data_IF_329269000916
#
_entry.id   IF_329269000916
#
_cell.length_a   1.000
_cell.length_b   1.000
_cell.length_c   1.000
_cell.angle_alpha   90.00
_cell.angle_beta   90.00
_cell.angle_gamma   90.00
#
_symmetry.space_group_name_H-M   'P 1'
#
loop_
_entity.id
_entity.type
_entity.pdbx_description
1 polymer ?
#
# COMPACT_ATOMS: atom_id res chain seq x y z
N UNK A 1 -4.36 11.47 -22.36
CA UNK A 1 -4.58 10.11 -21.29
C UNK A 1 -3.06 10.28 -20.72
N UNK A 2 -2.01 10.65 -21.56
CA UNK A 2 -0.45 11.34 -20.68
C UNK A 2 -0.46 11.94 -19.96
N UNK A 3 -1.77 13.40 -19.72
CA UNK A 3 -1.71 14.76 -18.81
C UNK A 3 -2.12 14.09 -17.26
N UNK A 4 -3.14 13.73 -17.51
CA UNK A 4 -3.56 12.98 -15.82
C UNK A 4 -2.43 12.00 -14.91
N UNK A 5 -1.87 11.30 -15.56
CA UNK A 5 -0.62 10.30 -15.14
C UNK A 5 0.30 11.86 -14.78
N UNK A 6 0.82 12.25 -15.35
CA UNK A 6 1.76 13.37 -15.17
C UNK A 6 1.15 14.74 -13.87
N UNK A 7 -0.14 15.21 -14.12
CA UNK A 7 -0.48 15.85 -12.77
C UNK A 7 -0.50 15.02 -11.37
N UNK A 8 -1.51 13.62 -11.67
CA UNK A 8 -0.57 12.66 -10.59
C UNK A 8 0.91 12.64 -9.28
N UNK A 9 1.80 12.39 -10.55
CA UNK A 9 3.16 12.99 -10.16
C UNK A 9 3.47 14.12 -9.71
N UNK A 10 3.35 15.20 -10.12
CA UNK A 10 3.07 16.64 -9.67
C UNK A 10 2.72 16.69 -8.17
N UNK A 11 1.45 15.61 -8.20
CA UNK A 11 0.73 16.20 -7.11
C UNK A 11 1.43 14.80 -5.98
N UNK A 12 2.45 14.04 -6.09
CA UNK A 12 3.53 13.13 -5.27
C UNK A 12 2.24 12.03 -4.98
N UNK A 13 1.35 11.85 -5.76
CA UNK A 13 0.71 10.64 -5.73
C UNK A 13 1.08 9.37 -6.78
N UNK A 14 1.94 8.84 -6.37
CA UNK A 14 3.28 8.42 -7.91
C UNK A 14 2.78 6.78 -7.45
N UNK A 15 2.05 6.13 -6.69
CA UNK A 15 1.60 4.58 -6.80
C UNK A 15 0.06 5.14 -7.84
N UNK A 16 -0.80 6.17 -7.75
CA UNK A 16 -1.81 6.09 -8.50
C UNK A 16 -1.26 6.60 -10.16
N UNK A 17 -0.61 7.26 -10.37
CA UNK A 17 0.40 7.70 -12.22
C UNK A 17 0.99 6.03 -12.01
N UNK A 18 1.60 5.18 -11.32
CA UNK A 18 2.68 4.11 -11.35
C UNK A 18 0.98 3.38 -12.19
N UNK A 19 -0.05 3.41 -12.00
CA UNK A 19 -1.42 2.64 -11.77
C UNK A 19 -1.82 3.14 -13.54
N UNK A 20 -1.61 4.36 -13.48
CA UNK A 20 -2.27 4.55 -14.83
C UNK A 20 -1.44 4.34 -16.40
N UNK A 21 -0.18 4.44 -15.72
CA UNK A 21 0.88 4.18 -16.52
C UNK A 21 0.63 2.92 -17.20
N UNK A 22 0.49 1.95 -16.07
CA UNK A 22 0.06 0.54 -16.34
C UNK A 22 -0.55 -0.09 -17.05
N UNK A 23 -2.05 0.94 -16.74
CA UNK A 23 -3.23 0.46 -17.65
C UNK A 23 -3.60 1.09 -19.04
N UNK A 24 -1.94 2.21 -19.38
CA UNK A 24 -2.31 3.06 -20.72
C UNK A 24 -1.29 2.12 -21.16
N UNK A 25 -0.57 1.99 -20.81
CA UNK A 25 0.46 0.96 -21.43
C UNK A 25 -0.41 -0.52 -21.96
N UNK A 26 -1.27 -1.42 -21.01
CA UNK A 26 -1.86 -2.56 -21.35
C UNK A 26 -3.20 -2.69 -22.19
N UNK A 27 -3.82 -1.02 -21.99
CA UNK A 27 -5.00 -0.63 -23.02
C UNK A 27 -4.03 -0.56 -24.64
N UNK A 28 -3.62 0.26 -24.57
CA UNK A 28 -2.11 0.97 -25.54
C UNK A 28 -2.06 -0.72 -26.37
N UNK A 29 -1.43 -1.68 -25.47
CA UNK A 29 -0.84 -3.31 -26.32
C UNK A 29 -2.58 -3.65 -26.49
N UNK A 30 -3.23 -3.86 -25.82
CA UNK A 30 -4.51 -4.72 -26.36
C UNK A 30 -5.17 -3.73 -27.64
N UNK A 31 -4.93 -2.67 -27.84
CA UNK A 31 -5.71 -1.81 -29.10
C UNK A 31 -4.40 -1.88 -30.16
N UNK A 32 -3.37 -2.36 -29.62
CA UNK A 32 -2.10 -2.75 -30.69
C UNK A 32 -1.52 -0.96 -31.15
N UNK A 33 -1.77 -0.17 -30.27
CA UNK A 33 -1.38 1.27 -30.51
C UNK A 33 -0.61 1.67 -29.17
N UNK A 34 0.46 2.49 -29.60
CA UNK A 34 0.93 2.89 -28.39
C UNK A 34 -0.24 4.17 -28.05
N UNK A 35 -0.24 5.25 -29.18
CA UNK A 35 -1.32 6.39 -28.42
C UNK A 35 -2.56 5.73 -29.24
N UNK A 36 -3.76 6.23 -28.21
CA UNK A 36 -5.39 5.99 -28.96
C UNK A 36 -5.59 7.85 -28.88
N UNK A 37 -6.10 7.85 -29.99
CA UNK A 37 -7.60 9.23 -29.98
C UNK A 37 -8.27 8.75 -29.11
N UNK A 38 -9.21 10.02 -28.46
CA UNK A 38 -10.41 9.61 -27.41
C UNK A 38 -11.52 9.21 -28.42
N UNK A 39 -11.68 9.06 -29.59
CA UNK A 39 -12.50 8.54 -30.97
C UNK A 39 -12.37 7.19 -30.75
N UNK A 40 -11.09 6.51 -30.75
CA UNK A 40 -10.30 5.41 -30.53
C UNK A 40 -11.30 4.56 -29.56
N UNK A 41 -11.79 5.13 -28.40
CA UNK A 41 -12.56 4.14 -27.10
C UNK A 41 -13.33 3.94 -27.06
N UNK A 42 -13.94 3.07 -28.13
CA UNK A 42 -15.25 2.73 -27.81
C UNK A 42 -16.15 2.06 -27.22
N UNK A 43 -17.21 1.72 -26.87
CA UNK A 43 -17.89 1.14 -25.86
C UNK A 43 -17.65 -0.88 -26.11
N UNK A 44 -17.60 -1.16 -27.41
CA UNK A 44 -16.69 -2.53 -27.64
C UNK A 44 -14.88 -2.46 -27.29
N UNK A 45 -14.41 -1.99 -27.96
CA UNK A 45 -12.92 -1.95 -26.81
C UNK A 45 -12.99 -1.64 -25.13
N UNK A 46 -13.98 -1.18 -24.88
CA UNK A 46 -13.70 -0.97 -23.51
C UNK A 46 -13.99 -2.37 -22.81
N UNK A 47 -15.77 -3.10 -23.44
CA UNK A 47 -15.71 -4.25 -22.81
C UNK A 47 -14.64 -5.44 -23.30
N UNK A 48 -14.23 -5.34 -24.75
CA UNK A 48 -13.36 -6.03 -25.08
C UNK A 48 -11.90 -6.39 -24.11
N UNK A 49 -11.67 -5.30 -23.72
CA UNK A 49 -10.50 -4.93 -22.77
C UNK A 49 -10.65 -5.33 -21.53
N UNK A 50 -11.51 -5.41 -21.25
CA UNK A 50 -12.27 -6.07 -20.16
C UNK A 50 -12.10 -7.81 -19.72
N UNK A 51 -12.41 -7.96 -21.42
CA UNK A 51 -12.29 -9.60 -21.17
C UNK A 51 -10.99 -10.16 -21.50
N UNK A 52 -10.77 -9.43 -22.22
CA UNK A 52 -8.86 -9.71 -22.19
C UNK A 52 -8.32 -9.67 -20.72
N UNK A 53 -8.33 -8.91 -20.15
CA UNK A 53 -7.82 -9.15 -18.50
C UNK A 53 -8.11 -9.55 -17.79
N UNK A 54 -9.55 -10.56 -17.94
CA UNK A 54 -10.11 -11.51 -17.22
C UNK A 54 -9.64 -13.11 -17.75
N UNK A 55 -9.83 -12.82 -18.62
CA UNK A 55 -8.58 -14.19 -19.84
C UNK A 55 -7.25 -14.28 -19.90
N UNK A 56 -6.60 -13.00 -18.93
CA UNK A 56 -4.90 -12.82 -18.71
C UNK A 56 -5.26 -13.51 -17.28
N UNK A 57 -6.17 -14.53 -16.53
CA UNK A 57 -6.36 -14.71 -15.31
C UNK A 57 -6.32 -13.25 -14.03
N UNK A 58 -6.37 -12.48 -14.37
CA UNK A 58 -6.78 -11.06 -13.14
C UNK A 58 -8.02 -11.59 -12.37
N UNK A 59 -7.39 -11.21 -10.82
CA UNK A 59 -8.28 -11.28 -9.75
C UNK A 59 -9.22 -9.84 -10.33
N UNK A 60 -10.92 -10.33 -9.87
CA UNK A 60 -12.00 -9.60 -10.34
C UNK A 60 -11.42 -7.80 -9.79
N UNK A 61 -11.33 -7.94 -8.63
CA UNK A 61 -10.72 -6.51 -7.95
C UNK A 61 -9.34 -5.75 -8.83
N UNK A 62 -8.64 -6.55 -9.25
CA UNK A 62 -7.17 -6.09 -10.54
C UNK A 62 -8.34 -5.44 -11.50
N UNK A 63 -8.99 -6.18 -12.27
CA UNK A 63 -9.85 -5.86 -13.65
C UNK A 63 -10.48 -4.61 -13.08
N UNK A 64 -11.10 -4.59 -12.12
CA UNK A 64 -11.86 -3.34 -11.35
C UNK A 64 -11.22 -2.32 -11.38
N UNK A 65 -9.44 -2.41 -10.88
CA UNK A 65 -8.87 -0.90 -10.56
C UNK A 65 -8.45 -0.96 -11.97
N UNK A 66 -7.87 -1.35 -13.10
CA UNK A 66 -7.97 -1.13 -13.99
C UNK A 66 -9.05 -0.25 -14.65
N UNK A 67 -10.16 -1.02 -14.96
CA UNK A 67 -11.30 -0.39 -16.12
C UNK A 67 -11.45 1.14 -14.78
N UNK A 68 -11.22 0.87 -13.74
CA UNK A 68 -11.85 2.37 -13.36
C UNK A 68 -10.82 3.40 -13.52
N UNK A 69 -9.37 2.96 -13.50
CA UNK A 69 -8.36 4.06 -13.62
C UNK A 69 -8.94 4.14 -15.24
N UNK A 70 -8.74 3.96 -16.38
CA UNK A 70 -9.23 4.02 -17.63
C UNK A 70 -10.03 4.93 -17.68
N UNK A 71 -11.50 4.57 -17.01
CA UNK A 71 -12.58 5.12 -17.20
C UNK A 71 -11.90 6.64 -16.72
N UNK A 72 -11.46 7.11 -15.47
CA UNK A 72 -10.78 8.11 -15.32
C UNK A 72 -9.63 9.18 -16.02
N UNK A 73 -8.99 8.23 -16.50
CA UNK A 73 -8.26 8.83 -17.15
C UNK A 73 -8.44 9.21 -19.24
N UNK A 74 -9.89 8.46 -19.28
CA UNK A 74 -10.54 8.82 -20.61
C UNK A 74 -11.75 10.48 -19.72
N UNK A 75 -12.23 10.05 -18.77
CA UNK A 75 -13.11 11.43 -18.34
C UNK A 75 -12.55 12.52 -18.35
N UNK A 76 -10.83 12.68 -17.37
CA UNK A 76 -10.19 13.70 -17.95
C UNK A 76 -9.08 13.86 -18.72
N UNK A 77 -9.60 13.25 -19.91
CA UNK A 77 -8.42 13.84 -21.54
C UNK A 77 -9.84 14.27 -22.08
N UNK A 78 -11.41 13.86 -21.92
CA UNK A 78 -12.48 14.75 -22.81
C UNK A 78 -12.24 16.00 -22.30
N UNK A 79 -12.91 16.13 -20.61
CA UNK A 79 -12.42 17.51 -20.11
C UNK A 79 -11.67 18.20 -20.88
N UNK A 80 -10.18 17.88 -20.55
CA UNK A 80 -9.21 18.87 -21.62
C UNK A 80 -9.35 19.22 -22.57
N UNK A 81 -9.98 18.12 -23.90
CA UNK A 81 -10.44 18.30 -24.87
C UNK A 81 -11.32 19.26 -25.26
N UNK A 82 -12.20 20.25 -24.26
CA UNK A 82 -13.33 21.19 -24.13
C UNK A 82 -14.53 20.23 -24.59
N UNK A 83 -14.59 18.58 -24.90
CA UNK A 83 -15.81 18.24 -25.59
C UNK A 83 -16.80 17.37 -24.97
N UNK A 84 -17.90 17.46 -25.11
CA UNK A 84 -19.13 16.70 -24.66
C UNK A 84 -19.06 15.43 -25.94
N UNK A 85 -18.86 14.39 -25.24
CA UNK A 85 -18.48 13.13 -26.13
C UNK A 85 -20.21 12.76 -26.61
N UNK A 86 -20.95 12.39 -28.00
CA UNK A 86 -22.11 12.01 -27.60
C UNK A 86 -22.41 10.54 -27.14
N UNK A 87 -21.32 9.26 -27.05
CA UNK A 87 -21.84 8.69 -26.11
C UNK A 87 -20.71 8.51 -25.02
N UNK A 88 -20.74 7.66 -23.90
CA UNK A 88 -19.86 7.46 -23.23
C UNK A 88 -19.92 6.10 -23.21
N UNK A 89 -17.75 5.33 -23.16
CA UNK A 89 -17.77 4.18 -23.84
C UNK A 89 -17.65 3.51 -22.85
N UNK A 90 -17.80 3.85 -21.49
CA UNK A 90 -18.02 3.12 -19.89
C UNK A 90 -19.66 3.19 -19.67
N UNK A 91 -20.59 3.68 -20.28
CA UNK A 91 -21.96 3.57 -20.26
C UNK A 91 -22.12 2.12 -19.94
N UNK A 92 -22.71 1.93 -18.84
CA UNK A 92 -23.28 0.67 -18.44
C UNK A 92 -22.14 -0.36 -17.14
N UNK A 93 -20.81 0.22 -17.39
CA UNK A 93 -19.65 -0.49 -16.90
C UNK A 93 -20.07 -0.65 -15.16
N UNK A 94 -20.65 -1.63 -14.66
CA UNK A 94 -20.85 -2.12 -13.19
C UNK A 94 -19.42 -2.65 -12.98
N UNK A 95 -19.07 -2.20 -11.22
CA UNK A 95 -17.88 -3.02 -10.94
C UNK A 95 -18.25 -3.38 -9.63
N UNK A 96 -18.33 -4.73 -9.49
CA UNK A 96 -18.74 -5.09 -8.18
C UNK A 96 -17.02 -5.79 -7.49
N UNK A 97 -16.87 -5.61 -6.07
CA UNK A 97 -15.50 -5.65 -5.64
C UNK A 97 -16.09 -7.09 -5.01
N UNK A 98 -14.98 -7.90 -5.18
CA UNK A 98 -15.10 -9.46 -4.14
C UNK A 98 -14.36 -9.12 -3.28
N UNK A 99 -14.86 -10.22 -2.15
CA UNK A 99 -14.52 -10.25 -0.76
C UNK A 99 -13.08 -10.90 -0.71
N UNK A 100 -11.99 -10.26 -0.30
CA UNK A 100 -10.63 -10.90 -0.02
C UNK A 100 -10.30 -11.87 0.72
N UNK A 101 -9.59 -13.17 0.87
CA UNK A 101 -9.42 -13.94 1.85
C UNK A 101 -8.39 -12.56 3.06
N UNK A 102 -9.34 -13.26 4.15
CA UNK A 102 -8.67 -12.72 5.27
C UNK A 102 -7.02 -12.93 5.46
N UNK A 103 -6.03 -11.92 5.69
CA UNK A 103 -4.68 -12.26 5.65
C UNK A 103 -4.45 -12.21 7.01
N UNK A 104 -4.91 -12.34 8.45
CA UNK A 104 -4.55 -12.07 9.34
C UNK A 104 -3.84 -13.41 10.12
N UNK A 105 -2.55 -13.02 11.11
CA UNK A 105 -2.38 -14.30 11.83
C UNK A 105 -3.25 -13.96 12.70
N UNK A 106 -3.41 -15.04 14.36
CA UNK A 106 -3.71 -14.89 15.35
C UNK A 106 -2.48 -14.28 16.15
N UNK A 107 -2.82 -13.73 17.41
CA UNK A 107 -1.82 -12.92 17.94
C UNK A 107 -0.35 -14.04 18.85
N UNK A 108 -1.11 -15.22 18.80
CA UNK A 108 -0.02 -15.96 19.60
C UNK A 108 1.05 -16.36 18.00
N UNK A 109 0.93 -15.96 16.82
CA UNK A 109 1.45 -16.34 16.31
C UNK A 109 2.62 -14.94 15.68
N UNK A 110 2.26 -13.72 15.98
CA UNK A 110 3.02 -12.74 16.51
C UNK A 110 3.81 -12.62 17.76
N UNK A 111 3.03 -13.34 18.82
CA UNK A 111 4.09 -13.68 19.79
C UNK A 111 5.39 -14.67 19.37
N UNK A 112 5.19 -15.71 18.65
CA UNK A 112 5.81 -16.30 18.35
C UNK A 112 7.37 -16.34 17.49
N UNK A 113 6.75 -15.19 16.89
CA UNK A 113 7.67 -14.08 16.03
C UNK A 113 8.46 -13.18 16.83
N UNK A 114 7.87 -12.21 17.86
CA UNK A 114 8.59 -11.93 18.74
C UNK A 114 9.67 -12.38 19.27
N UNK A 115 9.85 -13.64 19.70
CA UNK A 115 10.68 -14.79 20.57
C UNK A 115 11.41 -15.60 19.39
N UNK A 116 11.33 -15.07 18.12
CA UNK A 116 12.28 -16.13 17.29
C UNK A 116 13.64 -15.88 17.79
N UNK A 117 14.67 -16.73 17.74
CA UNK A 117 15.77 -16.43 17.41
C UNK A 117 16.34 -16.34 16.38
N UNK A 118 16.63 -14.82 15.70
CA UNK A 118 17.41 -14.61 14.42
C UNK A 118 18.89 -14.02 14.95
N UNK A 119 19.54 -14.66 15.74
CA UNK A 119 21.28 -14.43 16.00
C UNK A 119 21.77 -15.25 14.63
N UNK A 120 22.63 -14.07 14.18
CA UNK A 120 23.35 -14.16 12.45
C UNK A 120 22.24 -14.00 11.57
N UNK A 121 21.31 -13.23 11.54
CA UNK A 121 20.04 -13.06 10.63
C UNK A 121 19.91 -11.83 10.48
N UNK A 122 20.69 -10.71 10.52
CA UNK A 122 20.26 -9.34 11.35
C UNK A 122 19.11 -8.55 10.09
N UNK A 123 19.20 -9.18 8.70
CA UNK A 123 18.07 -9.04 8.01
C UNK A 123 16.80 -9.64 8.48
N UNK A 124 16.49 -10.53 8.71
CA UNK A 124 15.30 -10.83 9.46
C UNK A 124 15.09 -10.39 10.31
N UNK A 125 15.68 -10.48 11.81
CA UNK A 125 15.57 -8.98 12.90
C UNK A 125 15.31 -8.34 12.31
N UNK A 126 15.79 -7.29 11.88
CA UNK A 126 15.37 -5.71 11.25
C UNK A 126 13.92 -6.35 10.94
N UNK A 127 13.56 -6.90 10.06
CA UNK A 127 11.93 -7.73 9.42
C UNK A 127 10.75 -7.80 10.34
N UNK A 128 11.13 -7.94 11.65
CA UNK A 128 10.77 -8.65 12.70
C UNK A 128 10.64 -7.44 13.48
N UNK A 129 11.82 -6.64 13.51
CA UNK A 129 11.44 -5.46 14.38
C UNK A 129 10.51 -4.67 13.85
N UNK A 130 10.43 -4.29 12.62
CA UNK A 130 9.67 -3.36 11.79
C UNK A 130 8.23 -3.56 11.71
N UNK A 131 7.92 -4.89 12.03
CA UNK A 131 6.83 -5.41 11.65
C UNK A 131 5.99 -5.81 12.77
N UNK A 132 6.66 -5.75 14.07
CA UNK A 132 6.22 -5.72 15.54
C UNK A 132 5.94 -4.44 15.78
N UNK A 133 6.62 -3.58 15.39
CA UNK A 133 6.22 -2.09 15.88
C UNK A 133 5.57 -1.42 15.03
N UNK A 134 4.88 -1.80 13.82
CA UNK A 134 4.10 -1.56 13.07
C UNK A 134 2.31 -2.35 13.94
N UNK A 135 3.09 -3.42 14.44
CA UNK A 135 1.84 -4.17 15.13
C UNK A 135 1.38 -3.08 16.53
N UNK A 136 2.33 -2.96 16.73
CA UNK A 136 2.16 -2.05 18.67
C UNK A 136 1.46 -0.96 18.32
N UNK A 137 1.90 0.15 16.81
CA UNK A 137 1.86 1.25 16.93
C UNK A 137 0.27 1.18 15.69
N UNK A 138 -0.97 0.35 16.60
CA UNK A 138 -1.83 0.31 16.06
C UNK A 138 -1.94 -0.54 14.14
N UNK A 139 -1.31 -1.26 14.47
CA UNK A 139 -1.12 -1.33 12.31
C UNK A 139 -0.72 -0.88 11.63
N UNK A 140 0.58 0.19 11.91
CA UNK A 140 0.54 1.14 11.64
C UNK A 140 1.05 0.54 9.60
N UNK A 141 0.73 1.53 8.77
CA UNK A 141 1.34 0.74 7.51
C UNK A 141 2.71 0.90 7.62
N UNK A 142 3.25 0.14 6.54
CA UNK A 142 4.36 0.27 6.61
C UNK A 142 5.55 2.17 6.04
N UNK A 143 4.37 2.28 4.85
CA UNK A 143 4.86 3.75 4.32
C UNK A 143 5.03 4.52 5.55
N UNK A 144 3.85 4.38 6.48
CA UNK A 144 3.95 5.74 7.38
C UNK A 144 5.24 5.18 8.35
N UNK A 145 5.48 4.33 8.63
CA UNK A 145 6.58 3.77 9.50
C UNK A 145 7.87 4.02 9.35
N UNK A 146 8.21 3.99 8.23
CA UNK A 146 9.65 3.90 7.30
C UNK A 146 9.95 5.47 6.66
N UNK A 147 8.47 6.69 7.29
CA UNK A 147 9.09 8.04 7.22
C UNK A 147 8.60 8.87 8.44
N UNK A 148 8.69 7.76 10.09
CA UNK A 148 8.40 8.54 10.92
C UNK A 148 9.84 9.34 11.26
N UNK A 149 9.63 10.34 11.76
CA UNK A 149 11.20 10.87 12.47
C UNK A 149 10.82 11.76 14.02
N UNK A 150 12.31 11.81 14.43
CA UNK A 150 11.99 12.10 16.12
C UNK A 150 11.25 13.39 16.58
N UNK A 151 10.63 14.60 15.63
CA UNK A 151 9.66 14.99 15.82
C UNK A 151 7.67 14.81 15.68
N UNK A 152 7.79 13.26 15.45
CA UNK A 152 6.95 12.55 15.73
C UNK A 152 6.21 12.62 17.23
N UNK A 153 7.75 12.23 17.92
CA UNK A 153 7.60 11.97 19.25
C UNK A 153 7.27 13.22 20.31
N UNK A 154 6.22 13.24 20.80
CA UNK A 154 5.47 13.85 21.50
C UNK A 154 5.73 13.80 22.93
N UNK A 155 4.73 14.63 23.12
CA UNK A 155 4.15 15.10 25.22
C UNK A 155 5.79 14.39 26.23
N UNK A 156 7.07 14.95 25.93
CA UNK A 156 8.27 14.43 26.32
C UNK A 156 8.03 13.01 26.35
N UNK A 157 8.00 12.41 24.92
CA UNK A 157 8.69 10.95 24.33
C UNK A 157 7.20 10.16 24.83
N UNK A 158 5.84 10.34 25.31
CA UNK A 158 5.12 9.48 25.44
C UNK A 158 4.03 8.92 23.97
N UNK A 159 3.95 9.87 23.31
CA UNK A 159 3.31 10.24 22.27
C UNK A 159 3.95 9.78 21.08
N UNK A 160 3.19 8.86 20.04
CA UNK A 160 3.39 8.91 18.49
C UNK A 160 2.45 9.80 17.92
N UNK A 161 2.87 10.80 17.34
CA UNK A 161 1.62 11.68 16.36
C UNK A 161 2.22 12.11 15.20
N UNK A 162 1.63 11.87 14.28
CA UNK A 162 1.86 11.41 12.97
C UNK A 162 0.64 11.68 12.01
N UNK A 163 0.81 12.48 10.45
CA UNK A 163 -0.52 11.82 9.21
C UNK A 163 0.02 11.07 8.89
N UNK A 164 -1.33 10.54 8.20
CA UNK A 164 -1.36 9.33 7.48
C UNK A 164 -0.76 9.73 6.06
N UNK A 165 -0.13 9.02 5.49
CA UNK A 165 0.71 9.76 4.12
C UNK A 165 -0.71 9.80 3.11
N UNK A 166 -1.21 8.16 2.94
CA UNK A 166 -2.33 7.95 2.19
C UNK A 166 -3.61 9.47 2.49
N UNK A 167 -4.28 9.53 3.53
CA UNK A 167 -5.59 10.25 3.76
C UNK A 167 -4.83 11.37 4.66
N UNK A 168 -4.03 11.85 5.12
CA UNK A 168 -3.91 12.96 5.88
C UNK A 168 -4.70 12.98 7.18
N UNK A 169 -4.69 11.98 7.55
CA UNK A 169 -5.37 11.85 9.38
C UNK A 169 -4.46 11.75 10.22
N UNK A 170 -4.68 12.35 10.83
CA UNK A 170 -3.88 12.65 12.39
C UNK A 170 -4.10 11.54 13.32
N UNK A 171 -2.96 11.28 13.79
CA UNK A 171 -3.22 9.82 14.25
C UNK A 171 -1.91 10.13 15.82
N UNK A 172 -2.47 9.87 16.91
CA UNK A 172 -1.97 9.80 18.30
C UNK A 172 -2.16 8.36 18.57
N UNK A 173 -0.56 8.03 18.67
CA UNK A 173 -1.13 6.46 19.67
C UNK A 173 -0.19 6.49 21.18
N UNK A 174 0.07 6.46 21.88
CA UNK A 174 0.91 5.73 23.24
C UNK A 174 2.19 5.29 22.94
N UNK A 175 3.35 5.57 23.33
CA UNK A 175 3.97 4.76 22.91
C UNK A 175 4.78 3.77 24.16
N UNK A 176 4.44 2.51 23.76
CA UNK A 176 4.52 1.64 25.11
C UNK A 176 6.18 1.11 25.27
N UNK A 177 6.02 0.15 26.08
CA UNK A 177 8.15 -0.44 25.98
C UNK A 177 8.80 -0.65 24.81
N UNK A 178 7.65 -1.71 24.21
CA UNK A 178 8.43 -2.56 23.54
C UNK A 178 8.90 -1.72 22.33
N UNK A 179 7.54 -0.71 22.17
CA UNK A 179 8.15 0.68 20.83
C UNK A 179 9.38 1.34 21.16
N UNK A 180 9.20 1.98 22.65
CA UNK A 180 10.39 2.80 23.04
C UNK A 180 11.86 1.85 22.65
N UNK A 181 11.68 0.40 23.53
CA UNK A 181 13.03 -0.26 23.19
C UNK A 181 13.45 -0.18 21.63
N UNK A 182 12.64 -0.44 20.43
CA UNK A 182 12.87 -0.37 19.22
C UNK A 182 13.07 1.15 18.62
N UNK A 183 12.62 2.06 18.93
CA UNK A 183 12.83 3.71 18.81
C UNK A 183 14.45 3.52 18.50
N UNK A 184 14.94 2.91 20.42
CA UNK A 184 16.10 3.34 20.54
C UNK A 184 17.21 2.38 19.78
N UNK A 185 16.90 1.10 19.67
CA UNK A 185 17.66 0.71 18.99
C UNK A 185 18.26 0.68 17.54
N UNK A 186 17.01 1.45 17.15
CA UNK A 186 17.42 2.03 16.04
C UNK A 186 17.70 3.15 15.82
N UNK A 187 18.09 3.93 16.70
CA UNK A 187 18.41 5.45 16.91
C UNK A 187 19.48 5.69 16.08
N UNK A 188 19.50 6.38 15.12
CA UNK A 188 21.08 7.12 14.63
C UNK A 188 20.85 8.88 14.93
N UNK A 189 22.44 9.23 15.28
CA UNK A 189 22.30 10.19 14.83
C UNK A 189 22.45 10.99 13.54
N UNK A 190 22.93 10.41 12.83
CA UNK A 190 23.18 10.89 11.58
C UNK A 190 21.49 10.68 10.80
N UNK A 191 20.57 9.90 10.88
CA UNK A 191 19.34 9.74 10.19
C UNK A 191 18.18 10.38 10.67
N UNK A 192 17.68 11.01 9.99
CA UNK A 192 16.41 12.39 10.09
C UNK A 192 14.86 11.66 10.34
N UNK A 193 14.70 10.03 10.28
CA UNK A 193 13.50 8.82 10.15
C UNK A 193 14.44 7.79 11.35
N UNK A 194 13.05 7.74 12.46
CA UNK A 194 13.42 6.81 13.46
C UNK A 194 13.74 5.39 13.31
N UNK A 195 13.69 4.96 11.83
CA UNK A 195 14.10 3.66 11.41
C UNK A 195 14.47 4.04 10.05
N UNK A 196 16.11 4.08 10.25
CA UNK A 196 16.78 4.08 8.80
C UNK A 196 16.90 3.29 7.72
N UNK A 197 15.64 3.05 6.98
CA UNK A 197 15.23 2.35 6.33
C UNK A 197 15.57 2.82 4.90
N UNK A 198 14.99 4.04 4.81
CA UNK A 198 15.15 4.74 3.33
C UNK A 198 16.37 5.84 3.90
N UNK A 199 17.08 6.46 2.73
CA UNK A 199 17.99 7.37 2.80
C UNK A 199 16.85 9.07 3.00
N UNK A 200 17.73 9.95 3.22
CA UNK A 200 16.75 11.32 3.25
C UNK A 200 15.97 11.48 1.73
N UNK A 201 16.55 11.60 0.55
CA UNK A 201 16.61 11.49 -0.61
C UNK A 201 15.68 10.75 -0.92
N UNK A 202 15.32 9.71 -0.44
CA UNK A 202 14.26 8.52 -1.15
C UNK A 202 13.36 9.11 -2.11
N UNK A 203 13.55 8.07 -3.30
CA UNK A 203 12.01 8.32 -4.27
C UNK A 203 11.21 7.31 -4.22
N UNK A 204 10.24 7.23 -4.75
CA UNK A 204 9.26 6.29 -4.68
C UNK A 204 9.44 4.96 -5.03
N UNK A 205 10.49 4.88 -5.80
CA UNK A 205 10.87 3.44 -6.31
C UNK A 205 12.13 3.31 -5.27
N UNK A 206 12.73 3.96 -4.73
CA UNK A 206 13.48 3.32 -3.37
C UNK A 206 12.90 2.72 -1.96
N UNK A 207 11.26 3.29 -2.38
CA UNK A 207 10.22 2.70 -1.52
C UNK A 207 10.05 1.79 -1.31
N UNK A 208 9.50 1.29 -3.21
CA UNK A 208 8.91 0.20 -3.51
C UNK A 208 9.95 -0.33 -3.28
N UNK A 209 11.40 -0.83 -3.47
CA UNK A 209 12.15 -1.29 -3.43
C UNK A 209 12.33 -2.14 -1.61
N UNK A 210 12.14 -1.24 -1.15
CA UNK A 210 12.80 -1.59 0.35
C UNK A 210 11.05 -1.99 1.21
N UNK A 211 10.28 -2.08 0.76
CA UNK A 211 8.62 -2.71 0.73
C UNK A 211 8.93 -3.82 0.08
N UNK A 212 9.34 -4.12 -0.72
CA UNK A 212 9.24 -5.42 -1.55
C UNK A 212 10.67 -6.52 -0.84
N UNK A 213 11.32 -5.99 -0.14
CA UNK A 213 12.55 -6.62 0.37
C UNK A 213 11.92 -6.62 2.03
N UNK A 214 11.39 -5.99 2.49
CA UNK A 214 10.82 -6.46 3.94
C UNK A 214 10.19 -7.41 3.95
N UNK A 215 8.79 -7.49 2.70
CA UNK A 215 8.20 -8.06 2.01
C UNK A 215 8.74 -10.19 1.95
N UNK A 216 9.58 -9.66 1.79
CA UNK A 216 10.68 -11.13 1.22
C UNK A 216 11.39 -11.40 2.62
N UNK A 217 12.12 -10.99 3.28
CA UNK A 217 12.48 -11.14 4.89
C UNK A 217 11.17 -11.55 5.67
N UNK A 218 9.95 -11.11 5.39
CA UNK A 218 8.68 -11.35 6.63
C UNK A 218 8.34 -12.64 5.50
N UNK A 219 8.59 -13.36 4.46
CA UNK A 219 7.92 -14.56 3.57
C UNK A 219 9.14 -16.00 3.93
N UNK A 220 10.35 -15.61 4.18
CA UNK A 220 10.70 -16.42 4.76
C UNK A 220 10.87 -16.43 6.10
N UNK A 221 10.29 -15.00 7.21
CA UNK A 221 10.26 -15.93 8.78
C UNK A 221 8.81 -16.80 8.30
N UNK A 222 8.24 -16.57 7.50
CA UNK A 222 6.84 -17.01 7.62
C UNK A 222 6.96 -18.67 7.39
N UNK A 223 8.01 -18.53 6.53
CA UNK A 223 8.70 -20.32 5.85
C UNK A 223 9.19 -21.39 6.97
N UNK A 224 10.14 -20.29 7.70
CA UNK A 224 10.84 -20.71 9.07
C UNK A 224 9.94 -21.17 10.17
N UNK A 225 8.75 -20.98 10.03
CA UNK A 225 7.98 -21.09 11.02
C UNK A 225 6.57 -21.91 10.85
N UNK A 226 6.52 -22.39 9.42
CA UNK A 226 6.16 -23.43 8.95
C UNK A 226 4.29 -22.75 8.72
N UNK A 227 4.41 -21.59 8.73
CA UNK A 227 3.03 -20.97 7.94
C UNK A 227 2.56 -20.83 6.85
N UNK A 228 1.13 -21.23 7.21
CA UNK A 228 0.29 -21.47 5.74
C UNK A 228 0.14 -20.19 4.65
N UNK A 229 0.07 -19.06 5.47
CA UNK A 229 -0.01 -18.30 5.49
C UNK A 229 1.06 -17.12 4.81
N UNK A 230 1.16 -16.81 3.80
CA UNK A 230 2.76 -15.71 3.69
C UNK A 230 2.65 -14.45 4.45
N UNK A 231 3.54 -14.09 5.73
CA UNK A 231 3.92 -13.21 6.00
C UNK A 231 4.21 -12.02 4.96
N UNK A 232 3.27 -10.71 5.47
CA UNK A 232 3.80 -9.45 4.70
C UNK A 232 3.63 -8.24 5.71
N UNK A 233 3.76 -7.18 5.32
CA UNK A 233 3.84 -5.93 6.82
C UNK A 233 1.60 -5.89 7.02
N UNK A 234 1.27 -6.53 5.27
CA UNK A 234 -0.20 -6.23 5.61
C UNK A 234 -0.27 -7.09 6.31
N UNK A 235 0.00 -7.95 6.64
CA UNK A 235 -0.56 -9.34 7.65
C UNK A 235 -0.53 -8.80 9.45
N UNK A 236 0.44 -7.86 9.08
CA UNK A 236 0.44 -7.83 10.71
C UNK A 236 -0.67 -6.14 10.97
N UNK A 237 -0.37 -5.71 10.06
CA UNK A 237 -1.55 -4.85 10.15
C UNK A 237 -3.07 -5.36 10.07
N UNK A 238 -3.44 -6.50 9.86
CA UNK A 238 -4.49 -6.86 9.58
C UNK A 238 -4.73 -7.55 10.86
N UNK A 239 -3.73 -8.38 11.07
CA UNK A 239 -3.89 -8.77 12.79
C UNK A 239 -3.89 -7.72 13.79
N UNK A 240 -3.66 -6.87 13.78
CA UNK A 240 -3.71 -6.01 14.39
C UNK A 240 -5.36 -5.63 14.64
N UNK A 241 -6.03 -4.75 13.61
CA UNK A 241 -7.07 -4.82 13.07
C UNK A 241 -7.97 -5.63 13.96
N UNK A 242 -8.15 -6.80 13.77
CA UNK A 242 -8.79 -8.38 14.09
C UNK A 242 -8.49 -8.49 15.64
N UNK A 243 -7.35 -8.40 16.37
CA UNK A 243 -6.98 -8.39 17.98
C UNK A 243 -7.76 -7.28 18.45
N UNK A 244 -7.79 -5.95 17.86
CA UNK A 244 -8.42 -4.89 18.57
C UNK A 244 -10.02 -4.98 18.22
N UNK A 245 -10.20 -5.74 17.12
CA UNK A 245 -11.60 -5.98 16.97
C UNK A 245 -12.70 -6.83 18.19
N UNK A 246 -11.51 -8.04 18.21
CA UNK A 246 -11.46 -9.04 19.60
C UNK A 246 -11.68 -8.47 20.82
N UNK A 247 -10.65 -7.46 21.16
CA UNK A 247 -10.90 -6.54 22.29
C UNK A 247 -11.98 -5.84 22.57
N UNK A 248 -12.79 -5.67 21.76
CA UNK A 248 -14.25 -4.79 21.53
C UNK A 248 -13.42 -3.13 21.29
N UNK A 249 -12.69 -3.14 21.13
CA UNK A 249 -11.97 -1.76 20.14
C UNK A 249 -12.73 -1.08 19.84
N UNK A 250 -13.63 -0.03 19.57
CA UNK A 250 -14.25 0.90 18.69
C UNK A 250 -14.18 0.44 16.87
N UNK A 251 -14.88 -0.07 16.15
CA UNK A 251 -14.43 0.04 14.66
C UNK A 251 -13.97 1.68 13.94
N UNK A 252 -14.46 2.43 14.42
CA UNK A 252 -13.89 3.47 13.99
C UNK A 252 -12.95 4.54 14.50
N UNK A 253 -11.96 3.33 15.34
CA UNK A 253 -10.76 3.47 16.08
C UNK A 253 -9.69 2.43 15.18
N UNK A 254 -10.46 1.48 14.25
CA UNK A 254 -9.75 0.66 14.07
C UNK A 254 -10.10 0.94 12.55
N UNK A 255 -10.34 1.35 11.80
CA UNK A 255 -10.94 2.26 10.87
C UNK A 255 -9.32 3.21 9.92
N UNK A 256 -8.96 3.86 11.23
CA UNK A 256 -8.33 5.17 10.93
C UNK A 256 -7.04 4.58 9.80
#
# INVERSE_FOLDING_TARGET
MRSLERRKREAGAESTADLYRAVRNRFGRYCMKERLLLQEVTAARVAGFRVALRKEGLRVNTVNSYMSSLRAMYNAACREAGGRWKENPFAGLRLKREETKKRAVPVEVVERIAGLNLRGKPELAGAVDLALFSFMACGMPFTDLVHLTRENIQDGGRLLVYRRRKTGVLIQIGINTGMRQLIERYARPDSVYLFPVLPADARHETYKAALALHNRHLKEIGRLLGLAVPLTSYVFRHSWASEAYRCHVEISVISQ
#
